data_IF_726582350710
#
_entry.id   IF_726582350710
#
_cell.length_a   1.000
_cell.length_b   1.000
_cell.length_c   1.000
_cell.angle_alpha   90.00
_cell.angle_beta   90.00
_cell.angle_gamma   90.00
#
_symmetry.space_group_name_H-M   'P 1'
#
loop_
_entity.id
_entity.type
_entity.pdbx_description
1 polymer ?
#
# COMPACT_ATOMS: atom_id res chain seq x y z
N UNK A 1 0.07 -6.44 16.79
CA UNK A 1 0.81 -5.87 16.30
C UNK A 1 1.84 -5.24 16.45
N UNK A 2 2.95 -5.21 17.48
CA UNK A 2 3.84 -5.22 18.02
C UNK A 2 5.14 -5.55 16.91
N UNK A 3 4.90 -6.74 16.30
CA UNK A 3 5.62 -7.21 15.12
C UNK A 3 5.82 -5.99 13.90
N UNK A 4 4.52 -5.87 13.97
CA UNK A 4 4.89 -5.06 12.33
C UNK A 4 5.42 -3.66 12.69
N UNK A 5 4.88 -3.60 14.15
CA UNK A 5 5.87 -1.98 14.55
C UNK A 5 7.61 -1.99 14.11
N UNK A 6 7.39 -3.08 14.81
CA UNK A 6 9.00 -3.38 15.00
C UNK A 6 9.90 -3.35 13.51
N UNK A 7 8.73 -3.97 12.39
CA UNK A 7 9.10 -4.30 11.20
C UNK A 7 9.14 -2.94 9.92
N UNK A 8 7.79 -2.07 11.00
CA UNK A 8 8.22 -0.48 10.02
C UNK A 8 9.12 0.30 10.68
N UNK A 9 9.45 -0.06 11.87
CA UNK A 9 10.64 0.84 12.52
C UNK A 9 12.25 0.09 11.84
N UNK A 10 12.45 -0.84 11.52
CA UNK A 10 13.36 -1.83 10.60
C UNK A 10 13.60 -1.42 9.31
N UNK A 11 12.66 -0.97 8.50
CA UNK A 11 12.49 -0.12 7.31
C UNK A 11 12.79 1.13 7.34
N UNK A 12 11.89 2.00 8.45
CA UNK A 12 12.82 3.40 8.28
C UNK A 12 14.14 3.40 8.89
N UNK A 13 14.42 3.10 9.76
CA UNK A 13 15.37 3.41 10.55
C UNK A 13 16.80 2.82 10.06
N UNK A 14 16.86 1.56 9.02
CA UNK A 14 18.11 0.63 8.59
C UNK A 14 17.69 0.66 6.91
N UNK A 15 16.53 -0.11 6.47
CA UNK A 15 16.85 0.34 4.84
C UNK A 15 16.70 1.62 4.30
N UNK A 16 15.64 2.08 4.42
CA UNK A 16 15.49 3.62 4.19
C UNK A 16 16.63 4.54 4.12
N UNK A 17 18.05 4.76 5.25
CA UNK A 17 18.79 4.82 5.10
C UNK A 17 19.74 4.60 4.19
N UNK A 18 19.50 3.19 3.81
CA UNK A 18 20.69 2.22 3.54
C UNK A 18 20.42 2.52 2.15
N UNK A 19 19.55 2.45 1.59
CA UNK A 19 18.59 2.58 0.34
C UNK A 19 19.13 3.91 -0.28
N UNK A 20 18.58 5.20 0.44
CA UNK A 20 18.84 6.53 0.02
C UNK A 20 20.82 6.82 0.12
N UNK A 21 21.41 6.15 0.88
CA UNK A 21 22.56 6.08 0.52
C UNK A 21 23.13 5.67 -1.22
N UNK A 22 22.75 4.70 -1.08
CA UNK A 22 23.22 3.81 -2.48
C UNK A 22 22.82 4.82 -3.52
N UNK A 23 21.08 4.76 -3.72
CA UNK A 23 20.45 5.18 -4.71
C UNK A 23 21.12 6.76 -4.84
N UNK A 24 21.09 7.52 -3.96
CA UNK A 24 21.34 8.79 -3.61
C UNK A 24 20.43 9.99 -4.23
N UNK A 25 18.70 9.14 -3.68
CA UNK A 25 17.61 9.73 -4.03
C UNK A 25 17.40 9.85 -2.26
N UNK A 26 16.39 10.92 -2.42
CA UNK A 26 15.88 11.44 -0.85
C UNK A 26 14.36 10.81 -1.01
N UNK A 27 13.75 9.95 -1.80
CA UNK A 27 12.24 9.71 -1.79
C UNK A 27 12.49 7.98 -2.62
N UNK A 28 11.64 7.11 -2.05
CA UNK A 28 11.60 5.70 -2.57
C UNK A 28 9.94 5.46 -2.72
N UNK A 29 10.26 4.47 -4.19
CA UNK A 29 8.91 3.84 -4.43
C UNK A 29 8.93 2.47 -3.05
N UNK A 30 7.81 1.98 -2.96
CA UNK A 30 7.60 0.67 -2.56
C UNK A 30 6.55 -0.31 -3.50
N UNK A 31 6.62 -1.39 -3.18
CA UNK A 31 5.76 -1.89 -3.90
C UNK A 31 5.70 -4.10 -3.43
N UNK A 32 4.61 -4.20 -3.56
CA UNK A 32 4.48 -5.70 -2.50
C UNK A 32 3.26 -6.70 -3.12
N UNK A 33 2.81 -7.92 -2.94
CA UNK A 33 2.08 -8.45 -3.92
C UNK A 33 1.24 -9.21 -2.67
N UNK A 34 -0.04 -9.18 -2.27
CA UNK A 34 -0.92 -10.24 -0.95
C UNK A 34 -1.04 -9.01 -0.13
N UNK A 35 -0.75 -9.86 0.83
CA UNK A 35 -0.13 -9.04 2.24
C UNK A 35 1.06 -8.50 2.25
N UNK A 36 2.18 -8.34 1.24
CA UNK A 36 3.09 -7.95 1.46
C UNK A 36 2.31 -6.36 0.70
N UNK A 37 1.78 -6.14 -0.46
CA UNK A 37 1.19 -4.59 -0.85
C UNK A 37 -0.10 -4.21 -0.38
N UNK A 38 -0.37 -5.08 1.39
CA UNK A 38 -1.05 -4.22 2.51
C UNK A 38 0.10 -3.34 3.15
N UNK A 39 1.30 -4.18 3.28
CA UNK A 39 2.47 -3.70 4.18
C UNK A 39 3.12 -2.19 3.24
N UNK A 40 3.33 -2.30 2.13
CA UNK A 40 3.99 -1.74 1.30
C UNK A 40 2.66 -0.04 1.07
N UNK A 41 1.22 -0.53 1.17
CA UNK A 41 0.56 0.79 1.43
C UNK A 41 0.53 1.45 2.59
N UNK A 42 0.93 0.22 3.76
CA UNK A 42 0.16 1.07 4.66
C UNK A 42 1.95 2.18 5.04
N UNK A 43 3.08 1.97 4.96
CA UNK A 43 3.87 2.20 5.06
C UNK A 43 4.02 3.69 4.06
N UNK A 44 3.82 3.53 2.51
CA UNK A 44 3.44 4.73 2.34
C UNK A 44 2.72 5.50 2.37
N UNK A 45 1.53 5.58 2.97
CA UNK A 45 0.24 6.42 3.65
C UNK A 45 0.55 6.57 4.97
N UNK A 46 1.76 6.14 5.84
CA UNK A 46 1.96 6.69 7.44
C UNK A 46 3.22 7.19 7.11
N UNK A 47 4.22 7.06 6.14
CA UNK A 47 5.55 7.86 5.74
C UNK A 47 5.30 8.41 4.16
N UNK A 48 4.56 9.56 3.70
CA UNK A 48 4.11 9.80 2.29
C UNK A 48 5.28 10.89 1.68
N UNK A 49 5.90 11.22 3.09
CA UNK A 49 7.20 12.50 2.32
C UNK A 49 8.56 11.10 2.11
N UNK A 50 8.37 10.27 2.83
CA UNK A 50 9.58 9.29 2.56
C UNK A 50 9.03 7.88 1.27
N UNK A 51 8.19 7.78 1.10
CA UNK A 51 7.54 6.81 0.13
C UNK A 51 6.22 7.42 -0.50
N UNK A 52 7.09 8.02 -2.16
CA UNK A 52 5.92 8.83 -3.03
C UNK A 52 6.02 8.11 -4.02
N UNK A 53 5.54 6.74 -3.97
CA UNK A 53 5.17 6.01 -5.16
C UNK A 53 4.98 4.70 -4.23
N UNK A 54 3.95 4.03 -4.67
CA UNK A 54 3.07 3.33 -3.98
C UNK A 54 2.78 1.94 -5.60
N UNK A 55 3.06 0.94 -5.69
CA UNK A 55 2.69 -0.16 -6.99
C UNK A 55 2.41 -1.23 -6.09
N UNK A 56 0.89 -1.92 -6.11
CA UNK A 56 0.36 -3.27 -5.10
C UNK A 56 -0.09 -4.31 -6.20
N UNK A 57 0.27 -5.41 -6.05
CA UNK A 57 -0.44 -6.42 -6.76
C UNK A 57 -1.25 -7.27 -5.98
N UNK A 58 -2.55 -7.19 -6.46
CA UNK A 58 -3.64 -7.97 -5.74
C UNK A 58 -3.23 -7.92 -4.08
N UNK A 59 -3.44 -6.75 -3.77
CA UNK A 59 -3.81 -6.04 -2.13
C UNK A 59 -4.76 -6.75 -1.70
N UNK A 60 -4.03 -7.41 -0.57
CA UNK A 60 -5.31 -7.04 0.53
C UNK A 60 -5.24 -6.36 1.97
N UNK A 61 -6.05 -5.48 1.84
CA UNK A 61 -5.89 -4.00 2.23
C UNK A 61 -6.08 -3.90 3.74
N UNK A 62 -7.51 -4.78 4.08
CA UNK A 62 -7.91 -4.70 5.17
C UNK A 62 -7.51 -6.12 6.00
N UNK A 63 -6.87 -5.65 7.07
CA UNK A 63 -6.48 -6.71 7.99
C UNK A 63 -7.24 -7.42 9.06
N UNK A 64 -8.25 -6.05 9.57
CA UNK A 64 -9.43 -6.88 10.39
C UNK A 64 -9.90 -8.68 10.44
N UNK A 65 -9.56 -9.20 9.37
CA UNK A 65 -9.93 -10.30 8.74
C UNK A 65 -9.13 -11.22 9.64
N UNK A 66 -7.89 -10.60 10.13
CA UNK A 66 -6.65 -11.57 10.55
C UNK A 66 -6.72 -11.16 12.15
N UNK A 67 -7.27 -10.34 12.65
CA UNK A 67 -6.90 -10.17 13.96
C UNK A 67 -8.01 -10.73 14.99
N UNK A 68 -9.08 -11.40 14.90
CA UNK A 68 -9.72 -12.72 15.62
C UNK A 68 -10.89 -11.77 16.30
N UNK A 69 -11.13 -10.78 15.51
CA UNK A 69 -11.69 -9.77 16.82
C UNK A 69 -10.89 -9.03 17.42
N UNK A 70 -9.73 -8.75 17.40
CA UNK A 70 -8.89 -7.96 18.66
C UNK A 70 -8.46 -6.57 17.75
N UNK A 71 -9.08 -5.50 18.49
CA UNK A 71 -8.43 -4.06 17.57
C UNK A 71 -8.45 -2.99 18.63
N UNK A 72 -7.43 -2.48 18.62
CA UNK A 72 -6.95 -1.60 19.39
C UNK A 72 -6.50 -0.45 18.09
N UNK A 73 -6.08 0.91 18.90
CA UNK A 73 -5.58 2.40 18.55
C UNK A 73 -4.17 1.51 17.48
N UNK A 74 -3.52 0.79 18.04
CA UNK A 74 -2.16 0.28 16.48
C UNK A 74 -2.87 -0.58 15.75
N UNK A 75 -3.79 -1.04 15.44
CA UNK A 75 -5.25 -1.77 14.75
C UNK A 75 -5.70 -1.09 13.95
N UNK A 76 -5.90 0.32 14.24
CA UNK A 76 -6.61 1.30 14.05
C UNK A 76 -5.70 2.32 12.98
N UNK A 77 -4.53 2.45 13.29
CA UNK A 77 -3.40 3.02 12.45
C UNK A 77 -2.75 2.13 11.40
N UNK A 78 -2.45 1.02 11.37
CA UNK A 78 -1.87 0.48 11.24
C UNK A 78 -2.88 -0.54 9.67
N UNK A 79 -4.57 -0.51 9.92
CA UNK A 79 -5.18 -0.58 8.65
C UNK A 79 -5.51 0.63 7.81
N UNK A 80 -5.67 0.56 6.83
CA UNK A 80 -5.36 1.74 5.90
C UNK A 80 -7.19 1.87 5.85
N UNK A 81 -7.77 0.98 5.20
CA UNK A 81 -9.69 1.25 5.36
C UNK A 81 -10.30 1.66 6.71
N UNK A 82 -9.22 1.67 7.75
CA UNK A 82 -10.25 1.53 9.14
C UNK A 82 -9.98 3.60 9.52
N UNK A 83 -8.69 3.93 9.45
CA UNK A 83 -8.40 5.79 9.14
C UNK A 83 -8.78 6.28 7.93
N UNK A 84 -8.48 6.08 6.99
CA UNK A 84 -8.45 6.51 5.77
C UNK A 84 -10.02 7.29 5.96
N UNK A 85 -11.23 6.86 6.30
CA UNK A 85 -12.45 7.65 6.17
C UNK A 85 -12.09 9.01 7.04
N UNK A 86 -11.51 8.39 8.12
CA UNK A 86 -11.93 10.00 9.37
C UNK A 86 -10.26 10.73 9.55
N UNK A 87 -9.67 10.51 7.63
CA UNK A 87 -8.71 11.33 8.05
C UNK A 87 -9.06 12.61 7.60
N UNK A 88 -8.58 13.72 8.02
CA UNK A 88 -8.93 14.85 7.56
C UNK A 88 -7.82 15.73 7.79
N UNK A 89 -6.37 15.64 8.25
CA UNK A 89 -4.97 16.54 8.09
C UNK A 89 -4.72 16.65 6.82
N UNK A 90 -4.74 17.79 6.35
CA UNK A 90 -4.23 18.39 5.14
C UNK A 90 -2.81 18.00 4.94
N UNK A 91 -1.52 18.41 6.05
CA UNK A 91 -0.42 17.45 5.86
C UNK A 91 -0.71 16.30 5.46
N UNK A 92 -1.23 15.11 5.24
CA UNK A 92 -1.06 14.17 4.83
C UNK A 92 -1.91 13.64 3.22
N UNK A 93 -3.08 14.85 3.51
CA UNK A 93 -3.84 14.57 2.35
C UNK A 93 -3.14 15.07 0.59
N UNK A 94 -3.00 16.30 1.06
CA UNK A 94 -2.25 17.03 0.31
C UNK A 94 -0.76 16.25 -0.06
N UNK A 95 -0.35 15.49 0.59
CA UNK A 95 1.40 14.75 -0.13
C UNK A 95 0.60 13.24 -0.51
N UNK A 96 -0.64 13.11 -0.33
CA UNK A 96 -0.85 11.67 -0.84
C UNK A 96 -1.55 12.20 -2.42
N UNK A 97 -2.01 13.11 -2.70
CA UNK A 97 -2.53 13.94 -3.72
C UNK A 97 -0.96 14.25 -4.88
N UNK A 98 -0.04 14.21 -3.78
CA UNK A 98 1.01 14.29 -4.99
C UNK A 98 1.84 12.96 -5.54
N UNK A 99 1.98 11.77 -4.47
CA UNK A 99 2.39 10.63 -4.48
C UNK A 99 1.34 9.80 -5.56
N UNK A 100 2.44 8.84 -6.47
CA UNK A 100 2.07 8.27 -6.98
C UNK A 100 1.11 6.76 -6.51
N UNK A 101 0.15 6.45 -6.62
CA UNK A 101 -0.40 5.18 -6.30
C UNK A 101 -0.86 4.06 -7.20
N UNK A 102 -0.68 3.33 -7.59
CA UNK A 102 -0.95 2.10 -8.50
C UNK A 102 -1.26 0.93 -7.96
N UNK A 103 -2.76 0.10 -8.12
CA UNK A 103 -3.41 -0.43 -7.70
C UNK A 103 -3.22 -1.61 -9.15
N UNK A 104 -2.79 -2.72 -8.79
CA UNK A 104 -3.19 -3.98 -9.95
C UNK A 104 -3.39 -5.34 -9.10
N UNK A 105 -5.17 -5.41 -10.35
CA UNK A 105 -5.34 -6.84 -9.83
C UNK A 105 -5.71 -7.87 -10.82
N UNK A 106 -5.71 -9.07 -11.11
CA UNK A 106 -6.65 -9.71 -11.74
C UNK A 106 -7.67 -9.55 -11.27
N UNK A 107 -9.01 -10.45 -12.67
CA UNK A 107 -10.11 -10.37 -12.89
C UNK A 107 -10.44 -11.97 -11.94
N UNK A 108 -9.51 -12.67 -12.13
CA UNK A 108 -10.34 -13.58 -11.05
C UNK A 108 -9.23 -13.61 -10.15
N UNK A 109 -8.23 -12.74 -9.84
CA UNK A 109 -7.87 -12.32 -8.10
C UNK A 109 -8.90 -12.40 -7.11
N UNK A 110 -8.64 -13.58 -6.01
CA UNK A 110 -9.35 -13.52 -4.70
C UNK A 110 -9.20 -12.33 -4.04
N UNK A 111 -8.56 -11.33 -4.11
CA UNK A 111 -8.55 -9.72 -3.43
C UNK A 111 -8.84 -8.92 -4.35
N UNK A 112 -9.43 -9.29 -5.90
CA UNK A 112 -9.88 -7.78 -7.00
C UNK A 112 -11.08 -7.45 -6.31
N UNK A 113 -11.86 -7.44 -5.12
CA UNK A 113 -12.97 -6.65 -4.54
C UNK A 113 -12.61 -5.87 -3.57
N UNK A 114 -11.23 -6.70 -2.36
CA UNK A 114 -10.68 -5.70 -2.20
C UNK A 114 -9.59 -4.57 -2.36
N UNK A 115 -9.09 -4.87 -3.47
CA UNK A 115 -8.91 -3.57 -4.45
C UNK A 115 -9.84 -2.91 -4.88
N UNK A 116 -10.88 -3.10 -5.68
CA UNK A 116 -11.62 -2.24 -6.25
C UNK A 116 -12.60 -1.03 -5.01
N UNK A 117 -12.69 -1.99 -3.48
CA UNK A 117 -13.32 -0.92 -2.51
C UNK A 117 -12.21 -0.13 -1.72
N UNK A 118 -10.66 -0.28 -2.35
CA UNK A 118 -9.90 0.61 -1.63
C UNK A 118 -9.35 1.71 -2.70
N UNK A 119 -9.60 1.31 -4.10
CA UNK A 119 -9.59 2.37 -4.94
C UNK A 119 -11.14 3.09 -5.02
N UNK A 120 -12.00 2.76 -4.30
CA UNK A 120 -13.13 3.70 -4.02
C UNK A 120 -12.81 4.94 -3.35
N UNK A 121 -11.92 4.12 -1.77
CA UNK A 121 -11.95 4.85 -0.69
C UNK A 121 -11.00 6.19 -1.01
N UNK A 122 -9.65 5.64 -1.79
CA UNK A 122 -8.75 6.75 -2.47
C UNK A 122 -9.39 8.41 -2.90
N UNK A 123 -10.10 7.51 -3.99
CA UNK A 123 -11.32 8.51 -4.90
C UNK A 123 -12.24 9.29 -3.71
N UNK A 124 -12.84 8.54 -2.97
CA UNK A 124 -13.87 9.52 -1.70
C UNK A 124 -13.02 10.13 -1.35
N UNK A 125 -11.61 10.18 -1.03
CA UNK A 125 -10.31 11.29 -0.02
C UNK A 125 -10.14 11.99 -1.55
N UNK A 126 -10.27 12.21 -2.32
CA UNK A 126 -9.31 13.14 -3.84
C UNK A 126 -8.24 12.64 -4.22
N UNK A 127 -7.70 11.25 -3.64
CA UNK A 127 -6.41 11.11 -3.68
C UNK A 127 -6.28 10.12 -5.42
N UNK A 128 -5.36 10.99 -6.37
CA UNK A 128 -5.77 10.44 -7.37
C UNK A 128 -4.55 9.16 -7.40
N UNK A 129 -5.16 8.32 -8.21
CA UNK A 129 -4.73 6.50 -8.11
C UNK A 129 -4.70 5.85 -9.57
N UNK A 130 -4.00 4.93 -9.82
CA UNK A 130 -4.92 4.09 -10.86
C UNK A 130 -5.22 3.20 -10.45
N UNK A 131 -6.46 2.18 -11.05
CA UNK A 131 -6.70 0.83 -10.57
C UNK A 131 -6.47 -0.14 -12.01
N UNK A 132 -5.96 -0.67 -12.29
CA UNK A 132 -5.72 -1.97 -13.24
C UNK A 132 -6.10 -3.37 -13.06
N UNK A 133 -7.02 -3.90 -13.84
CA UNK A 133 -7.55 -5.31 -13.69
C UNK A 133 -7.28 -6.18 -15.03
N UNK A 134 -5.95 -6.73 -14.58
CA UNK A 134 -5.68 -8.01 -15.63
C UNK A 134 -6.82 -8.81 -15.89
N UNK A 135 -7.01 -9.23 -17.46
CA UNK A 135 -7.91 -10.07 -17.70
C UNK A 135 -7.30 -11.64 -17.67
N UNK A 136 -8.24 -12.76 -17.38
CA UNK A 136 -7.13 -13.98 -17.09
C UNK A 136 -6.26 -14.11 -16.43
N UNK A 137 -6.26 -13.34 -15.03
CA UNK A 137 -4.88 -13.20 -14.27
C UNK A 137 -5.44 -13.59 -12.73
N UNK A 138 -4.98 -14.41 -12.06
CA UNK A 138 -5.23 -14.74 -10.92
C UNK A 138 -4.48 -14.37 -9.55
N UNK A 139 -4.86 -14.78 -8.44
CA UNK A 139 -3.88 -14.14 -6.88
C UNK A 139 -2.16 -15.52 -7.10
N UNK A 140 -1.00 -15.03 -7.89
CA UNK A 140 -0.08 -15.81 -8.06
C UNK A 140 0.88 -15.27 -9.10
N UNK A 141 2.12 -15.79 -8.54
CA UNK A 141 3.57 -15.07 -8.99
C UNK A 141 3.38 -15.01 -10.59
N UNK A 142 2.95 -16.06 -11.34
CA UNK A 142 2.74 -15.83 -12.95
C UNK A 142 2.21 -14.70 -12.84
N UNK A 143 1.42 -14.11 -12.69
CA UNK A 143 0.89 -12.87 -12.73
C UNK A 143 1.45 -11.74 -12.61
N UNK A 144 1.60 -11.41 -11.11
CA UNK A 144 2.24 -10.67 -10.26
C UNK A 144 3.82 -10.15 -11.30
N UNK A 145 4.48 -11.05 -11.72
CA UNK A 145 5.45 -10.91 -12.17
C UNK A 145 5.32 -10.09 -13.52
N UNK A 146 4.62 -10.44 -14.59
CA UNK A 146 4.22 -9.12 -15.15
C UNK A 146 4.02 -8.01 -15.36
N UNK A 147 3.08 -7.83 -14.14
CA UNK A 147 2.30 -7.15 -13.55
C UNK A 147 3.52 -5.85 -13.18
N UNK A 148 4.40 -6.58 -12.11
CA UNK A 148 5.99 -5.62 -11.83
C UNK A 148 6.65 -5.00 -12.91
N UNK A 149 6.66 -6.39 -14.07
CA UNK A 149 7.43 -5.32 -14.84
C UNK A 149 6.56 -4.04 -15.57
N UNK A 150 5.46 -4.53 -15.79
CA UNK A 150 4.81 -3.54 -16.28
C UNK A 150 4.53 -1.82 -15.61
N UNK A 151 4.96 -1.72 -14.30
CA UNK A 151 4.32 -0.78 -13.17
C UNK A 151 5.90 -0.40 -12.55
N UNK A 152 6.51 -0.78 -12.47
CA UNK A 152 7.64 -0.57 -11.98
C UNK A 152 9.29 -0.05 -12.80
N UNK A 153 9.39 0.76 -12.47
CA UNK A 153 10.87 1.47 -13.23
C UNK A 153 11.54 0.51 -14.00
#
# INVERSE_FOLDING_TARGET
MERHLHYEDYVLNELVPLVKHLTRHDTIGVTGCSFGAYHAMALALRHPYTFTSCVTMGGAFDISQFLDGYFDEDCYFLNPPSFLPGLADDYYLDQFRRNKWVLVTGDHDICRAPNEQFSALLGAKGIHHSLHVWNNSKHDWPFWRPMAQAYLP
#
